data_IF_025793855607
#
_entry.id   IF_025793855607
#
_cell.length_a   1.000
_cell.length_b   1.000
_cell.length_c   1.000
_cell.angle_alpha   90.00
_cell.angle_beta   90.00
_cell.angle_gamma   90.00
#
_symmetry.space_group_name_H-M   'P 1'
#
loop_
_entity.id
_entity.type
_entity.pdbx_description
1 polymer ?
#
# COMPACT_ATOMS: atom_id res chain seq x y z
N UNK A 1 -16.82 41.52 -3.50
CA UNK A 1 -15.86 40.10 -2.83
C UNK A 1 -15.43 39.53 -3.89
N UNK A 2 -15.58 38.63 -4.66
CA UNK A 2 -14.96 37.80 -5.87
C UNK A 2 -14.55 38.90 -6.84
N UNK A 3 -15.55 39.81 -7.47
CA UNK A 3 -14.74 40.44 -8.89
C UNK A 3 -13.85 41.27 -8.15
N UNK A 4 -13.91 41.60 -6.96
CA UNK A 4 -12.79 42.75 -6.29
C UNK A 4 -11.61 41.79 -6.00
N UNK A 5 -11.27 40.49 -5.36
CA UNK A 5 -10.20 39.82 -5.42
C UNK A 5 -10.05 39.64 -6.76
N UNK A 6 -10.53 39.69 -7.72
CA UNK A 6 -10.38 39.06 -9.02
C UNK A 6 -9.66 39.84 -9.67
N UNK A 7 -9.89 41.00 -9.77
CA UNK A 7 -9.78 42.30 -10.32
C UNK A 7 -8.66 42.97 -9.31
N UNK A 8 -8.25 42.98 -8.49
CA UNK A 8 -7.02 43.24 -7.58
C UNK A 8 -5.87 42.13 -7.73
N UNK A 9 -6.09 40.98 -8.18
CA UNK A 9 -5.45 40.06 -8.14
C UNK A 9 -4.80 40.61 -10.09
N UNK A 10 -5.83 40.75 -10.75
CA UNK A 10 -5.55 41.16 -12.25
C UNK A 10 -4.50 42.34 -12.70
N UNK A 11 -4.89 43.11 -11.35
CA UNK A 11 -3.94 44.77 -11.63
C UNK A 11 -2.42 44.29 -11.00
N UNK A 12 -1.87 42.95 -10.47
CA UNK A 12 -1.33 42.81 -9.53
C UNK A 12 -0.25 43.99 -8.04
N UNK A 13 -2.00 43.96 -7.77
CA UNK A 13 -1.96 45.08 -6.39
C UNK A 13 -1.42 44.30 -5.05
N UNK A 14 -1.00 43.51 -5.17
CA UNK A 14 -0.44 42.63 -4.21
C UNK A 14 -0.80 43.39 -2.67
N UNK A 15 -0.18 44.57 -2.13
CA UNK A 15 -0.71 44.94 -1.50
C UNK A 15 -1.79 45.82 -0.67
N UNK A 16 -2.84 45.70 -1.87
CA UNK A 16 -4.43 46.15 -1.65
C UNK A 16 -4.98 45.34 -1.27
N UNK A 17 -4.29 44.31 -2.59
CA UNK A 17 -5.18 42.54 -2.10
C UNK A 17 -4.86 42.14 -0.42
N UNK A 18 -3.66 42.57 -0.38
CA UNK A 18 -3.41 42.16 1.64
C UNK A 18 -4.02 42.77 2.02
N UNK A 19 -4.27 44.20 2.05
CA UNK A 19 -4.96 44.91 3.36
C UNK A 19 -6.71 44.49 3.18
N UNK A 20 -7.05 44.78 1.35
CA UNK A 20 -8.43 43.50 1.13
C UNK A 20 -9.10 42.59 1.67
N UNK A 21 -8.09 41.91 1.94
CA UNK A 21 -8.17 40.12 2.56
C UNK A 21 -8.06 40.13 4.31
N UNK A 22 -7.99 41.35 4.64
CA UNK A 22 -7.62 41.42 6.20
C UNK A 22 -8.88 42.01 6.60
N UNK A 23 -9.75 42.49 5.86
CA UNK A 23 -11.03 43.27 6.35
C UNK A 23 -12.07 42.29 6.07
N UNK A 24 -11.60 41.04 5.73
CA UNK A 24 -12.54 39.73 4.89
C UNK A 24 -12.55 39.09 6.31
N UNK A 25 -13.55 38.53 6.97
CA UNK A 25 -13.36 36.96 8.01
C UNK A 25 -12.83 36.08 7.32
N UNK A 26 -12.25 35.04 7.65
CA UNK A 26 -11.73 33.72 6.98
C UNK A 26 -12.59 32.45 6.58
N UNK A 27 -14.05 32.73 7.31
CA UNK A 27 -15.21 32.28 7.38
C UNK A 27 -16.10 32.51 5.88
N UNK A 28 -16.00 33.76 5.81
CA UNK A 28 -16.27 34.07 4.57
C UNK A 28 -15.80 34.19 3.25
N UNK A 29 -14.35 34.15 3.42
CA UNK A 29 -13.78 33.34 2.58
C UNK A 29 -13.85 32.19 2.00
N UNK A 30 -14.01 31.31 3.21
CA UNK A 30 -13.64 30.07 3.03
C UNK A 30 -16.03 29.54 1.95
N UNK A 31 -16.76 30.24 2.26
CA UNK A 31 -17.77 30.20 1.80
C UNK A 31 -17.85 30.43 0.58
N UNK A 32 -17.13 31.62 -0.11
CA UNK A 32 -16.90 31.98 -1.18
C UNK A 32 -16.94 31.11 -1.78
N UNK A 33 -15.36 30.70 -1.52
CA UNK A 33 -14.58 29.58 -2.09
C UNK A 33 -15.32 28.40 -2.31
N UNK A 34 -16.09 27.96 -1.48
CA UNK A 34 -17.07 26.81 -1.80
C UNK A 34 -18.30 27.21 -2.68
N UNK A 35 -18.99 28.22 -2.59
CA UNK A 35 -19.86 28.95 -3.66
C UNK A 35 -19.19 28.71 -5.08
N UNK A 36 -17.66 29.14 -5.52
CA UNK A 36 -17.18 28.94 -6.58
C UNK A 36 -16.87 27.83 -7.42
N UNK A 37 -16.41 27.31 -5.99
CA UNK A 37 -16.25 25.65 -6.52
C UNK A 37 -17.27 24.75 -6.98
N UNK A 38 -18.19 24.99 -6.61
CA UNK A 38 -19.81 24.09 -6.79
C UNK A 38 -20.37 24.71 -7.78
N UNK A 39 -20.22 25.78 -8.44
CA UNK A 39 -20.82 26.36 -9.54
C UNK A 39 -19.76 25.46 -10.86
N UNK A 40 -18.48 25.75 -10.69
CA UNK A 40 -17.52 24.99 -11.45
C UNK A 40 -16.87 26.44 -12.65
N UNK A 41 -16.53 27.54 -11.67
CA UNK A 41 -16.24 28.47 -12.67
C UNK A 41 -15.13 29.29 -11.60
N UNK A 42 -13.99 30.09 -12.15
CA UNK A 42 -13.22 30.60 -11.51
C UNK A 42 -13.21 30.13 -9.87
N UNK A 43 -12.83 28.97 -9.59
CA UNK A 43 -12.53 28.29 -8.25
C UNK A 43 -11.12 28.48 -8.60
N UNK A 44 -10.09 28.07 -9.20
CA UNK A 44 -8.68 28.25 -9.48
C UNK A 44 -8.06 29.84 -9.63
N UNK A 45 -8.56 30.74 -10.47
CA UNK A 45 -8.17 31.83 -10.41
C UNK A 45 -8.33 32.66 -9.23
N UNK A 46 -9.41 32.48 -7.83
CA UNK A 46 -9.74 32.89 -7.36
C UNK A 46 -8.50 32.08 -5.79
N UNK A 47 -8.35 30.72 -5.75
CA UNK A 47 -7.57 30.23 -4.78
C UNK A 47 -6.26 30.80 -5.44
N UNK A 48 -5.77 31.39 -6.60
CA UNK A 48 -4.38 32.08 -7.03
C UNK A 48 -4.65 33.18 -6.73
N UNK A 49 -5.54 34.19 -6.56
CA UNK A 49 -5.68 35.35 -5.76
C UNK A 49 -5.55 34.88 -3.92
N UNK A 50 -6.40 34.52 -3.73
CA UNK A 50 -6.11 34.44 -1.97
C UNK A 50 -4.50 33.60 -1.43
N UNK A 51 -3.96 33.03 -2.06
CA UNK A 51 -2.41 32.90 -2.13
C UNK A 51 -1.57 33.89 -2.35
N UNK A 52 -1.87 34.86 -3.23
CA UNK A 52 -0.66 35.97 -4.02
C UNK A 52 -1.40 37.36 -3.08
N UNK A 53 -2.49 37.26 -2.36
CA UNK A 53 -2.34 37.88 -1.07
C UNK A 53 -2.16 37.68 0.24
N UNK A 54 -1.93 36.45 0.32
CA UNK A 54 -1.76 35.85 1.85
C UNK A 54 -0.46 35.39 1.68
N UNK A 55 0.90 35.76 1.71
CA UNK A 55 2.01 35.36 1.62
C UNK A 55 2.39 34.43 2.98
N UNK A 56 3.39 33.47 3.35
CA UNK A 56 3.43 32.91 4.19
C UNK A 56 4.66 33.52 4.74
N UNK A 57 5.41 34.47 4.32
CA UNK A 57 6.25 35.41 5.30
C UNK A 57 5.69 36.10 6.85
N UNK A 58 4.32 36.11 6.61
CA UNK A 58 3.16 37.04 7.59
C UNK A 58 2.48 35.57 7.89
N UNK A 59 2.64 36.06 9.64
CA UNK A 59 2.00 35.36 10.42
C UNK A 59 0.07 34.93 10.22
N UNK A 60 -0.02 36.11 9.88
CA UNK A 60 -1.69 36.55 9.28
C UNK A 60 -2.31 35.72 7.98
N UNK A 61 -1.63 36.30 6.90
CA UNK A 61 -1.17 35.08 5.62
C UNK A 61 -0.65 33.66 5.69
N UNK A 62 -0.09 33.31 6.68
CA UNK A 62 0.25 31.85 6.75
C UNK A 62 -0.95 31.33 7.28
N UNK A 63 -2.06 31.62 8.66
CA UNK A 63 -3.18 31.21 9.05
C UNK A 63 -4.08 31.72 7.92
N UNK A 64 -4.73 32.55 7.27
CA UNK A 64 -5.18 32.33 6.33
C UNK A 64 -5.23 31.34 5.29
N UNK A 65 -4.17 31.01 4.71
CA UNK A 65 -3.60 30.24 3.92
C UNK A 65 -3.84 28.86 4.26
N UNK A 66 -3.55 28.50 5.52
CA UNK A 66 -3.54 26.92 6.12
C UNK A 66 -5.36 26.62 6.44
N UNK A 67 -6.30 27.63 6.68
CA UNK A 67 -7.74 27.56 6.59
C UNK A 67 -8.24 27.51 5.23
N UNK A 68 -7.91 28.44 4.39
CA UNK A 68 -8.18 27.97 2.84
C UNK A 68 -8.09 26.53 2.65
N UNK A 69 -6.28 26.08 2.97
CA UNK A 69 -6.40 24.41 2.43
C UNK A 69 -7.31 23.68 3.44
N UNK A 70 -7.28 23.79 4.48
CA UNK A 70 -8.78 22.81 5.38
C UNK A 70 -9.77 22.97 4.60
N UNK A 71 -10.34 24.02 3.76
CA UNK A 71 -11.63 24.19 3.30
C UNK A 71 -11.46 23.71 2.14
N UNK A 72 -10.81 23.87 1.27
CA UNK A 72 -10.29 23.09 -0.17
C UNK A 72 -10.15 21.45 -0.04
N UNK A 73 -9.83 20.75 1.15
CA UNK A 73 -9.52 19.43 1.58
C UNK A 73 -11.36 19.39 1.85
N UNK A 74 -11.70 19.77 3.02
CA UNK A 74 -13.28 19.51 2.91
C UNK A 74 -14.40 19.22 1.77
N UNK A 75 -14.14 20.25 1.13
CA UNK A 75 -14.27 20.40 -0.13
C UNK A 75 -14.58 19.67 -1.19
N UNK A 76 -13.09 19.19 -1.00
CA UNK A 76 -12.52 18.01 -2.25
C UNK A 76 -13.24 16.87 -1.85
N UNK A 77 -13.29 16.29 -0.58
CA UNK A 77 -13.75 14.70 -0.06
C UNK A 77 -15.71 15.35 0.13
N UNK A 78 -15.86 16.29 0.27
CA UNK A 78 -17.44 16.17 0.28
C UNK A 78 -18.41 15.52 -0.98
N UNK A 79 -17.42 15.52 -1.87
CA UNK A 79 -17.47 15.09 -3.14
C UNK A 79 -18.59 15.77 -4.13
N UNK A 80 -18.95 17.26 -3.37
CA UNK A 80 -19.63 17.96 -4.48
C UNK A 80 -19.20 18.82 -5.54
N UNK A 81 -18.31 18.37 -6.05
CA UNK A 81 -17.12 18.71 -6.51
C UNK A 81 -17.38 18.38 -8.16
N UNK A 82 -17.39 18.81 -9.14
CA UNK A 82 -16.63 17.96 -10.43
C UNK A 82 -15.45 17.64 -10.51
N UNK A 83 -15.12 16.57 -10.93
CA UNK A 83 -13.71 16.23 -10.92
C UNK A 83 -12.20 16.55 -11.67
N UNK A 84 -12.55 17.34 -12.46
CA UNK A 84 -12.17 18.61 -13.19
C UNK A 84 -11.14 19.49 -12.28
N UNK A 85 -12.48 20.05 -11.11
CA UNK A 85 -12.35 21.48 -10.53
C UNK A 85 -11.71 20.38 -9.20
N UNK A 86 -11.90 19.88 -8.60
CA UNK A 86 -11.04 18.69 -7.95
C UNK A 86 -9.91 18.69 -7.58
N UNK A 87 -9.44 18.22 -8.71
CA UNK A 87 -8.40 18.26 -9.75
C UNK A 87 -7.37 19.46 -9.96
N UNK A 88 -7.85 19.96 -10.02
CA UNK A 88 -7.10 21.82 -10.05
C UNK A 88 -7.50 22.62 -8.74
N UNK A 89 -8.34 22.22 -7.87
CA UNK A 89 -8.20 22.60 -6.68
C UNK A 89 -6.52 21.90 -5.79
N UNK A 90 -6.72 20.59 -6.09
CA UNK A 90 -5.82 19.74 -5.25
C UNK A 90 -4.43 19.89 -6.19
N UNK A 91 -4.09 20.52 -7.74
CA UNK A 91 -2.95 20.44 -8.26
C UNK A 91 -2.52 21.91 -7.38
N UNK A 92 -3.53 22.98 -7.63
CA UNK A 92 -3.05 24.34 -6.94
C UNK A 92 -2.35 24.30 -5.51
N UNK A 93 -3.06 23.21 -4.35
CA UNK A 93 -2.72 23.20 -3.17
C UNK A 93 -1.40 22.62 -2.89
N UNK A 94 -0.87 21.79 -4.07
CA UNK A 94 0.35 20.65 -4.52
C UNK A 94 1.17 21.88 -4.45
N UNK A 95 1.20 22.88 -5.26
CA UNK A 95 2.25 23.55 -6.24
C UNK A 95 2.37 24.99 -4.69
N UNK A 96 2.07 25.31 -4.03
CA UNK A 96 1.95 26.10 -3.19
C UNK A 96 2.32 25.58 -1.59
N UNK A 97 2.28 23.85 -1.42
CA UNK A 97 2.72 23.52 -0.41
C UNK A 97 3.59 23.95 0.52
N UNK A 98 5.11 23.99 -0.36
CA UNK A 98 6.03 24.28 -0.04
C UNK A 98 6.26 25.73 0.71
N UNK A 99 5.73 26.69 0.55
CA UNK A 99 5.82 27.47 0.73
C UNK A 99 5.16 27.76 2.14
N UNK A 100 4.87 26.77 2.78
CA UNK A 100 4.24 26.93 3.95
C UNK A 100 5.44 26.89 4.97
N UNK A 101 5.24 27.71 6.25
CA UNK A 101 5.82 27.21 6.96
C UNK A 101 5.66 25.76 7.92
N UNK A 102 6.92 25.47 9.08
CA UNK A 102 6.84 24.24 9.31
C UNK A 102 5.48 23.31 10.37
N UNK A 103 5.22 24.58 11.40
CA UNK A 103 3.97 24.59 12.56
C UNK A 103 2.80 24.36 11.96
N UNK A 104 2.33 24.86 10.37
CA UNK A 104 1.40 25.27 9.38
C UNK A 104 1.06 23.93 8.69
N UNK A 105 2.52 23.00 8.21
CA UNK A 105 2.43 21.53 7.49
C UNK A 105 2.41 20.48 8.64
N UNK A 106 2.80 20.90 10.30
CA UNK A 106 2.16 19.76 10.67
C UNK A 106 0.93 20.13 11.18
N UNK A 107 0.31 21.13 11.07
CA UNK A 107 -0.95 21.46 11.26
C UNK A 107 -1.61 20.38 10.33
N UNK A 108 -1.81 20.70 9.11
CA UNK A 108 -2.36 20.10 7.67
C UNK A 108 -2.09 18.99 7.97
N UNK A 109 -0.79 18.07 8.02
CA UNK A 109 -0.38 16.89 8.03
C UNK A 109 -1.35 16.38 9.13
N UNK A 110 -1.81 17.12 10.44
CA UNK A 110 -2.73 16.49 11.59
C UNK A 110 -3.94 16.15 11.04
N UNK A 111 -4.90 17.86 10.40
CA UNK A 111 -6.30 17.28 9.93
C UNK A 111 -6.20 15.59 9.21
N UNK A 112 -4.87 15.44 7.81
CA UNK A 112 -4.92 14.36 7.73
C UNK A 112 -5.19 13.02 8.28
N UNK A 113 -4.66 12.94 9.04
CA UNK A 113 -4.49 12.22 10.47
C UNK A 113 -6.24 12.19 11.50
N UNK A 114 -6.60 13.05 11.26
CA UNK A 114 -7.60 13.31 12.33
C UNK A 114 -8.83 12.55 11.33
N UNK A 115 -8.77 13.22 9.94
CA UNK A 115 -9.71 12.71 9.20
C UNK A 115 -9.66 10.81 8.93
N UNK A 116 -8.55 10.93 8.77
CA UNK A 116 -8.50 9.37 8.56
C UNK A 116 -8.96 8.49 10.08
N UNK A 117 -8.71 9.09 10.99
CA UNK A 117 -8.58 8.61 12.26
C UNK A 117 -10.31 8.24 12.35
N UNK A 118 -11.75 9.44 11.79
CA UNK A 118 -12.80 9.41 11.97
C UNK A 118 -13.22 8.62 11.11
N UNK A 119 -13.07 8.31 9.65
CA UNK A 119 -13.13 7.39 8.85
C UNK A 119 -14.45 8.73 7.98
N UNK A 120 -13.61 10.12 7.92
CA UNK A 120 -14.51 10.58 7.40
C UNK A 120 -13.72 11.42 5.93
N UNK A 121 -13.45 10.22 5.68
CA UNK A 121 -12.32 10.40 4.00
C UNK A 121 -14.29 9.80 3.18
N UNK A 122 -14.37 10.80 2.16
CA UNK A 122 -15.57 10.54 0.75
C UNK A 122 -14.81 10.30 -0.23
N UNK A 123 -13.61 10.77 -0.59
CA UNK A 123 -13.48 10.75 -2.07
C UNK A 123 -11.68 10.44 -2.29
N UNK A 124 -11.16 10.51 -1.22
CA UNK A 124 -9.61 10.28 -1.12
C UNK A 124 -8.79 11.17 -1.83
N UNK A 125 -9.12 11.94 -2.83
CA UNK A 125 -8.37 12.78 -3.44
C UNK A 125 -7.79 13.59 -3.17
N UNK A 126 -8.08 14.21 -1.79
CA UNK A 126 -7.28 14.90 -0.79
C UNK A 126 -5.90 14.08 -0.56
N UNK A 127 -6.08 12.97 -0.41
CA UNK A 127 -4.73 11.98 -0.07
C UNK A 127 -3.76 12.44 -0.92
N UNK A 128 -3.71 13.16 -2.00
CA UNK A 128 -2.58 13.35 -3.58
C UNK A 128 -1.42 14.71 -2.60
N UNK A 129 -2.30 15.31 -2.06
CA UNK A 129 -1.97 16.01 -1.42
C UNK A 129 -0.52 15.48 -0.31
N UNK A 130 -0.95 14.57 0.54
CA UNK A 130 -0.31 14.45 1.76
C UNK A 130 1.00 14.08 1.57
N UNK A 131 1.67 13.65 0.78
CA UNK A 131 2.42 13.16 0.02
C UNK A 131 3.90 14.44 0.39
N UNK A 132 3.12 15.34 -0.49
CA UNK A 132 3.58 16.97 -1.18
C UNK A 132 4.16 17.70 0.80
N UNK A 133 2.63 17.33 1.15
CA UNK A 133 2.92 18.17 2.81
C UNK A 133 4.34 17.40 3.48
N UNK A 134 3.86 15.72 3.37
CA UNK A 134 5.18 15.21 4.00
C UNK A 134 7.03 15.93 3.57
N UNK A 135 6.97 15.38 2.51
CA UNK A 135 8.22 15.87 1.45
C UNK A 135 8.48 17.25 2.25
N UNK A 136 7.41 18.22 1.88
CA UNK A 136 7.81 19.76 2.19
C UNK A 136 7.89 19.99 3.79
N UNK A 137 7.45 18.97 4.50
CA UNK A 137 7.92 18.85 6.32
C UNK A 137 9.33 18.81 6.15
N UNK A 138 9.99 17.90 5.73
CA UNK A 138 11.09 17.38 5.87
C UNK A 138 12.19 18.35 5.53
N UNK A 139 11.87 19.31 4.74
CA UNK A 139 12.73 20.27 3.74
C UNK A 139 13.22 21.36 5.44
N UNK A 140 11.97 21.76 6.13
CA UNK A 140 12.38 22.36 7.25
C UNK A 140 13.02 22.01 8.23
N UNK A 141 14.67 22.83 8.25
CA UNK A 141 15.52 22.75 8.93
C UNK A 141 15.12 22.99 10.89
N UNK A 142 14.11 23.61 10.92
CA UNK A 142 13.90 24.69 12.22
C UNK A 142 13.61 23.45 12.91
N UNK A 143 13.37 23.75 14.60
CA UNK A 143 12.91 23.02 15.72
C UNK A 143 11.80 23.43 15.57
N UNK A 144 10.60 22.10 15.46
CA UNK A 144 9.23 22.63 15.22
C UNK A 144 8.27 22.09 16.93
N UNK A 145 7.53 23.00 17.02
CA UNK A 145 6.52 22.25 18.19
C UNK A 145 5.92 20.94 17.84
N UNK A 146 5.84 19.78 18.39
CA UNK A 146 5.28 18.67 18.30
C UNK A 146 4.04 18.89 19.64
N UNK A 147 3.64 19.34 20.45
CA UNK A 147 2.33 19.11 21.60
C UNK A 147 3.49 19.95 22.33
N UNK A 148 4.37 18.81 23.22
CA UNK A 148 5.37 19.53 24.25
C UNK A 148 6.67 19.72 24.00
N UNK A 149 6.97 18.62 22.64
CA UNK A 149 8.59 18.17 22.20
C UNK A 149 8.75 19.41 21.31
N UNK A 150 10.19 19.38 21.07
CA UNK A 150 10.49 20.26 19.88
C UNK A 150 11.47 19.24 19.13
N UNK A 151 10.92 19.19 17.59
CA UNK A 151 11.14 18.20 17.00
C UNK A 151 11.63 18.51 15.63
N UNK A 152 12.34 17.91 14.76
CA UNK A 152 12.69 18.14 13.25
C UNK A 152 11.48 17.92 12.44
N UNK A 153 11.66 18.82 11.14
CA UNK A 153 11.02 18.10 10.14
C UNK A 153 10.53 16.53 9.93
N UNK A 154 12.11 15.70 9.71
CA UNK A 154 12.01 14.61 9.42
C UNK A 154 11.43 13.77 10.79
N UNK A 155 11.62 13.96 12.22
CA UNK A 155 11.36 13.58 13.20
C UNK A 155 9.76 13.89 13.26
N UNK A 156 8.85 14.99 13.01
CA UNK A 156 7.24 15.11 12.85
C UNK A 156 7.03 14.02 11.60
N UNK A 157 7.40 14.00 10.66
CA UNK A 157 6.89 12.99 10.00
C UNK A 157 6.77 11.68 10.31
N UNK A 158 8.31 11.55 10.82
CA UNK A 158 8.07 10.06 11.85
C UNK A 158 6.52 9.75 12.64
N UNK A 159 6.41 10.82 13.30
CA UNK A 159 5.68 10.60 14.23
C UNK A 159 3.73 10.47 13.42
N UNK A 160 4.16 11.63 12.47
CA UNK A 160 2.82 11.43 11.62
C UNK A 160 2.63 10.01 11.04
N UNK A 161 3.84 9.65 10.22
CA UNK A 161 3.30 8.26 9.70
C UNK A 161 3.15 7.39 10.45
N UNK A 162 3.70 7.34 11.99
CA UNK A 162 3.16 6.45 13.31
C UNK A 162 1.80 6.91 13.88
N UNK A 163 1.18 7.91 13.51
CA UNK A 163 -0.10 7.95 14.08
C UNK A 163 -0.95 7.76 13.13
N UNK A 164 -0.94 7.73 11.37
CA UNK A 164 -1.25 7.37 10.46
C UNK A 164 -1.17 5.98 10.28
N UNK A 165 -0.31 5.26 10.09
CA UNK A 165 -0.44 3.60 10.89
C UNK A 165 -0.55 2.72 12.19
N UNK A 166 -1.00 3.73 12.85
CA UNK A 166 -2.17 3.75 14.30
C UNK A 166 -3.70 3.85 14.46
N UNK A 167 -4.04 4.72 13.28
CA UNK A 167 -5.44 4.78 12.91
C UNK A 167 -5.92 3.50 11.89
N UNK A 168 -7.32 3.79 12.40
CA UNK A 168 -8.10 2.16 11.65
C UNK A 168 -7.98 3.04 10.06
N UNK A 169 -7.79 2.48 9.17
CA UNK A 169 -8.12 2.40 8.22
C UNK A 169 -9.35 1.73 7.42
N UNK A 170 -9.95 3.02 7.11
CA UNK A 170 -11.59 2.63 6.12
C UNK A 170 -11.00 1.77 5.22
N UNK A 171 -11.72 0.33 4.60
CA UNK A 171 -11.61 -0.77 3.88
C UNK A 171 -11.45 0.16 2.38
N UNK A 172 -12.18 0.79 1.97
CA UNK A 172 -12.62 1.82 0.76
C UNK A 172 -11.16 2.09 0.73
N UNK A 173 -10.90 2.68 1.45
CA UNK A 173 -9.65 3.61 0.51
C UNK A 173 -8.17 3.13 0.94
N UNK A 174 -8.06 1.50 1.76
CA UNK A 174 -6.88 1.26 1.83
C UNK A 174 -5.54 1.07 0.30
N UNK A 175 -6.47 0.81 -0.90
CA UNK A 175 -5.61 1.28 -1.63
C UNK A 175 -4.83 2.33 -2.05
N UNK A 176 -5.83 3.52 -1.36
CA UNK A 176 -5.37 5.15 -2.29
C UNK A 176 -4.32 5.53 -1.01
N UNK A 177 -4.45 4.84 0.06
CA UNK A 177 -3.59 4.97 1.32
C UNK A 177 -2.48 4.53 1.17
N UNK A 178 -2.06 3.25 0.66
CA UNK A 178 -0.95 2.42 -0.23
C UNK A 178 -0.44 3.51 -0.96
N UNK A 179 -0.96 3.44 -2.13
CA UNK A 179 -0.37 4.35 -2.99
C UNK A 179 0.17 5.19 -2.55
N UNK A 180 -0.81 6.90 -1.85
CA UNK A 180 0.04 7.93 -1.50
C UNK A 180 1.37 7.49 -1.01
N UNK A 181 1.66 6.86 -0.04
CA UNK A 181 2.80 5.96 0.19
C UNK A 181 4.29 6.13 -0.29
N UNK A 182 3.99 5.58 -1.95
CA UNK A 182 4.62 5.79 -2.82
C UNK A 182 5.21 7.06 -3.11
N UNK A 183 4.32 7.94 -2.47
CA UNK A 183 4.92 9.11 -3.16
C UNK A 183 5.64 10.24 -2.11
N UNK A 184 5.75 9.62 -0.93
CA UNK A 184 6.20 9.86 0.44
C UNK A 184 7.98 9.50 0.25
N UNK A 185 8.30 10.26 0.85
CA UNK A 185 9.89 9.98 0.94
C UNK A 185 10.60 9.68 2.48
N UNK A 186 10.10 7.98 2.13
CA UNK A 186 10.16 6.70 3.23
C UNK A 186 11.56 6.93 4.19
N UNK A 187 12.17 6.46 5.20
CA UNK A 187 13.51 5.71 5.58
C UNK A 187 12.91 4.53 5.78
N UNK A 188 13.85 3.99 6.31
CA UNK A 188 13.56 1.68 5.75
C UNK A 188 12.53 1.40 6.94
N UNK A 189 12.63 2.16 8.32
CA UNK A 189 12.26 1.65 9.19
C UNK A 189 10.42 2.59 9.36
N UNK A 190 10.71 3.41 8.71
CA UNK A 190 8.89 4.00 8.05
C UNK A 190 8.63 3.03 6.98
N UNK A 191 8.91 2.45 6.18
CA UNK A 191 8.61 1.38 5.25
C UNK A 191 8.29 0.57 5.87
N UNK A 192 8.97 0.30 7.24
CA UNK A 192 8.31 -1.23 7.65
C UNK A 192 7.41 -0.92 8.35
N UNK A 193 6.92 -0.02 9.08
CA UNK A 193 5.72 0.09 9.63
C UNK A 193 4.55 0.12 8.97
N UNK A 194 4.60 1.26 7.50
CA UNK A 194 3.67 1.32 6.55
C UNK A 194 3.66 -0.57 6.11
N UNK A 195 4.71 -0.90 5.82
CA UNK A 195 4.17 -2.39 4.93
C UNK A 195 3.30 -3.00 6.04
N UNK A 196 3.85 -3.44 7.39
CA UNK A 196 2.96 -4.14 8.84
C UNK A 196 1.75 -3.83 8.67
N UNK A 197 1.55 -2.50 8.60
CA UNK A 197 0.11 -1.96 8.13
C UNK A 197 -0.90 -2.30 7.32
N UNK A 198 0.00 -1.99 6.16
CA UNK A 198 -0.81 -2.65 5.13
C UNK A 198 -0.94 -4.19 4.92
N UNK A 199 -0.17 -5.17 5.60
CA UNK A 199 -0.53 -6.74 5.43
C UNK A 199 -1.50 -6.72 6.62
N UNK A 200 -1.71 -6.17 7.54
CA UNK A 200 -2.68 -6.15 8.56
C UNK A 200 -4.21 -6.06 7.92
N UNK A 201 -3.98 -5.24 6.92
CA UNK A 201 -5.51 -5.08 5.89
C UNK A 201 -6.07 -6.14 5.16
N UNK A 202 -4.34 -6.48 4.83
CA UNK A 202 -5.06 -7.80 3.78
C UNK A 202 -6.23 -8.89 4.22
N UNK A 203 -6.15 -8.99 5.78
CA UNK A 203 -7.55 -9.97 6.16
C UNK A 203 -8.77 -9.67 6.39
N UNK A 204 -8.48 -8.29 6.42
CA UNK A 204 -10.07 -7.53 6.26
C UNK A 204 -10.55 -7.00 5.01
N UNK A 205 -10.33 -7.06 3.92
CA UNK A 205 -10.40 -6.75 2.66
C UNK A 205 -11.28 -8.10 2.14
N UNK A 206 -12.26 -7.90 1.01
CA UNK A 206 -12.61 -8.74 -0.02
C UNK A 206 -11.62 -9.52 -1.04
N UNK A 207 -11.64 -10.87 -1.48
CA UNK A 207 -10.44 -11.38 -1.68
C UNK A 207 -10.17 -10.58 -3.29
N UNK A 208 -11.40 -10.55 -4.04
CA UNK A 208 -10.34 -9.63 -5.27
C UNK A 208 -10.08 -8.23 -5.00
N UNK A 209 -9.99 -7.59 -4.02
CA UNK A 209 -9.51 -6.13 -3.23
C UNK A 209 -8.20 -6.59 -2.89
N UNK A 210 -7.71 -7.65 -3.15
CA UNK A 210 -6.07 -8.56 -2.49
C UNK A 210 -5.29 -8.54 -3.37
N UNK A 211 -5.40 -8.60 -4.92
CA UNK A 211 -4.42 -8.25 -6.28
C UNK A 211 -4.14 -6.87 -6.38
N UNK A 212 -4.97 -6.09 -6.25
CA UNK A 212 -4.92 -4.78 -6.36
C UNK A 212 -3.96 -3.80 -4.88
N UNK A 213 -4.34 -4.12 -3.91
CA UNK A 213 -3.38 -4.10 -3.03
C UNK A 213 -2.00 -4.47 -2.60
N UNK A 214 -2.08 -5.74 -3.57
CA UNK A 214 -0.74 -6.24 -2.89
C UNK A 214 0.02 -5.84 -4.51
N UNK A 215 -0.32 -5.41 -5.25
CA UNK A 215 0.73 -4.69 -6.35
C UNK A 215 1.10 -3.35 -5.70
N UNK A 216 0.34 -2.52 -4.92
CA UNK A 216 0.51 -1.44 -4.64
C UNK A 216 1.50 -1.48 -3.74
N UNK A 217 1.46 -2.64 -2.51
CA UNK A 217 2.64 -3.08 -1.71
C UNK A 217 4.14 -3.68 -2.21
N UNK A 218 3.74 -3.90 -4.04
CA UNK A 218 5.44 -4.99 -4.33
C UNK A 218 6.12 -3.35 -5.43
N UNK A 219 5.39 -2.14 -5.41
CA UNK A 219 5.74 -0.90 -5.83
C UNK A 219 6.33 -0.69 -4.45
N UNK A 220 5.93 -0.36 -3.34
CA UNK A 220 6.54 0.32 -2.24
C UNK A 220 7.99 -0.60 -1.44
N UNK A 221 7.60 -1.69 -1.94
CA UNK A 221 8.66 -3.25 -1.69
C UNK A 221 10.01 -2.20 -2.27
N UNK A 222 9.85 -1.69 -3.14
CA UNK A 222 11.26 -0.89 -3.95
C UNK A 222 12.03 -0.03 -2.84
N UNK A 223 11.29 0.59 -2.00
CA UNK A 223 11.93 1.47 -0.99
C UNK A 223 12.60 0.97 0.19
N UNK A 224 12.12 -0.21 0.33
CA UNK A 224 12.36 -1.14 1.40
C UNK A 224 11.50 -2.13 1.62
N UNK A 225 11.86 -2.87 3.03
CA UNK A 225 11.32 -4.21 3.49
C UNK A 225 11.20 -5.33 2.50
N UNK A 226 11.07 -5.57 1.27
CA UNK A 226 11.13 -6.50 0.27
C UNK A 226 11.28 -7.93 0.91
N UNK A 227 11.86 -8.07 1.76
CA UNK A 227 11.82 -9.60 3.08
C UNK A 227 10.36 -9.63 3.20
N UNK A 228 9.93 -9.16 3.93
CA UNK A 228 8.49 -8.76 5.26
C UNK A 228 7.41 -8.57 4.20
N UNK A 229 7.70 -7.65 3.27
CA UNK A 229 6.34 -7.85 1.74
C UNK A 229 6.10 -9.28 1.43
N UNK A 230 7.11 -9.79 0.98
CA UNK A 230 7.12 -11.35 0.71
C UNK A 230 6.67 -12.57 1.41
N UNK A 231 7.42 -12.55 2.58
CA UNK A 231 6.96 -12.91 3.94
C UNK A 231 5.74 -12.81 4.18
N UNK A 232 4.76 -11.76 4.30
CA UNK A 232 3.44 -11.40 4.87
C UNK A 232 2.40 -12.17 3.70
N UNK A 233 2.59 -11.88 2.47
CA UNK A 233 1.84 -12.44 1.37
C UNK A 233 1.69 -13.75 1.49
N UNK A 234 3.30 -14.51 1.47
CA UNK A 234 3.02 -15.97 1.67
C UNK A 234 2.40 -16.36 2.72
N UNK A 235 2.86 -16.05 4.09
CA UNK A 235 2.05 -16.27 4.62
C UNK A 235 0.84 -16.19 4.93
N UNK A 236 0.22 -14.91 4.28
CA UNK A 236 -1.92 -14.55 4.68
C UNK A 236 -2.40 -15.43 3.88
N UNK A 237 -1.01 -16.07 2.21
CA UNK A 237 -2.43 -16.87 1.63
C UNK A 237 -2.19 -18.55 1.70
N UNK A 238 -0.62 -18.79 2.58
CA UNK A 238 -0.77 -20.14 3.20
C UNK A 238 -1.76 -20.25 4.17
N UNK A 239 -2.21 -18.87 4.77
CA UNK A 239 -3.62 -19.24 6.28
C UNK A 239 -4.66 -19.16 5.20
N UNK A 240 -4.95 -18.76 4.45
CA UNK A 240 -6.01 -18.81 3.67
C UNK A 240 -5.91 -20.28 3.05
N UNK A 241 -4.97 -20.41 2.60
CA UNK A 241 -5.51 -21.83 2.01
C UNK A 241 -5.54 -22.87 3.44
N UNK A 242 -4.83 -23.23 4.50
CA UNK A 242 -5.55 -23.57 5.63
C UNK A 242 -6.95 -23.83 6.25
N UNK A 243 -7.45 -22.59 5.58
CA UNK A 243 -8.48 -22.36 6.34
C UNK A 243 -9.76 -23.16 5.24
N UNK A 244 -9.21 -22.87 4.19
CA UNK A 244 -10.01 -23.20 2.91
C UNK A 244 -10.22 -25.14 3.04
N UNK A 245 -8.83 -25.86 3.64
CA UNK A 245 -8.56 -27.12 3.51
C UNK A 245 -9.68 -27.73 4.58
N UNK A 246 -9.35 -27.11 5.93
CA UNK A 246 -10.39 -27.07 6.97
C UNK A 246 -11.80 -27.41 6.43
N UNK A 247 -12.19 -26.56 5.68
CA UNK A 247 -13.74 -26.45 5.90
C UNK A 247 -14.05 -27.36 4.49
N UNK A 248 -13.45 -27.83 3.70
CA UNK A 248 -13.73 -28.73 3.10
C UNK A 248 -13.79 -29.94 3.52
N UNK A 249 -12.79 -30.54 4.28
CA UNK A 249 -12.81 -31.24 5.37
C UNK A 249 -14.08 -31.74 6.68
N UNK A 250 -14.56 -30.58 7.02
CA UNK A 250 -15.79 -30.66 7.92
C UNK A 250 -17.00 -31.21 7.22
N UNK A 251 -17.61 -31.78 8.23
CA UNK A 251 -18.98 -32.17 7.54
C UNK A 251 -19.41 -31.46 6.73
N UNK A 252 -20.72 -32.00 6.01
CA UNK A 252 -21.47 -30.76 4.98
C UNK A 252 -22.47 -30.37 5.73
N UNK A 253 -22.52 -29.64 6.96
CA UNK A 253 -23.66 -29.38 7.81
C UNK A 253 -23.64 -27.96 7.96
N UNK A 254 -23.56 -26.97 7.18
CA UNK A 254 -23.58 -25.57 7.70
C UNK A 254 -23.22 -25.04 6.61
N UNK A 255 -24.74 -24.80 5.54
CA UNK A 255 -24.53 -23.53 4.53
C UNK A 255 -24.15 -22.13 5.40
N UNK A 256 -22.76 -22.27 5.30
CA UNK A 256 -21.89 -20.68 5.88
C UNK A 256 -21.37 -20.19 4.77
N UNK A 257 -21.45 -19.75 3.77
CA UNK A 257 -20.90 -18.73 2.73
C UNK A 257 -19.37 -19.67 2.52
N UNK A 258 -19.31 -20.79 2.04
CA UNK A 258 -18.03 -21.23 1.41
C UNK A 258 -17.67 -20.76 0.05
N UNK A 259 -16.56 -19.79 0.40
CA UNK A 259 -16.09 -18.99 -0.49
C UNK A 259 -16.09 -20.05 -1.94
N UNK A 260 -16.23 -19.78 -3.39
CA UNK A 260 -15.90 -20.78 -4.24
C UNK A 260 -14.44 -21.08 -4.49
N UNK A 261 -13.87 -22.01 -4.34
CA UNK A 261 -12.48 -22.88 -4.58
C UNK A 261 -12.17 -22.22 -5.37
N UNK A 262 -12.98 -21.87 -6.77
CA UNK A 262 -12.26 -21.04 -7.63
C UNK A 262 -11.83 -19.65 -7.62
N UNK A 263 -12.48 -18.77 -6.43
CA UNK A 263 -12.37 -17.52 -6.37
C UNK A 263 -10.77 -17.33 -5.89
N UNK A 264 -10.39 -18.15 -4.46
CA UNK A 264 -9.39 -17.76 -3.82
C UNK A 264 -8.02 -18.31 -4.72
N UNK A 265 -8.46 -19.42 -5.19
CA UNK A 265 -7.37 -19.93 -6.36
C UNK A 265 -7.16 -18.59 -7.98
N UNK A 266 -8.32 -18.31 -8.21
CA UNK A 266 -7.91 -16.70 -9.26
C UNK A 266 -7.44 -15.56 -8.36
N UNK A 267 -8.13 -15.69 -6.96
CA UNK A 267 -6.83 -14.29 -6.86
C UNK A 267 -5.29 -14.57 -6.24
N UNK A 268 -5.12 -16.02 -5.96
CA UNK A 268 -3.55 -16.25 -6.01
C UNK A 268 -2.81 -16.04 -7.29
N UNK A 269 -3.80 -16.62 -8.17
CA UNK A 269 -3.14 -16.18 -9.45
C UNK A 269 -2.56 -15.17 -10.03
N UNK A 270 -4.00 -14.17 -10.01
CA UNK A 270 -3.56 -12.65 -9.97
C UNK A 270 -2.32 -12.40 -9.32
N UNK A 271 -2.14 -12.30 -7.70
CA UNK A 271 -1.63 -11.98 -7.04
C UNK A 271 -0.34 -12.49 -7.38
N UNK A 272 0.24 -13.88 -7.55
CA UNK A 272 1.47 -14.37 -8.09
C UNK A 272 1.89 -13.84 -9.58
N UNK A 273 1.20 -13.60 -10.33
CA UNK A 273 1.11 -12.76 -11.53
C UNK A 273 1.70 -11.64 -11.19
N UNK A 274 1.26 -10.67 -10.34
CA UNK A 274 1.34 -9.46 -9.96
C UNK A 274 3.50 -9.70 -9.29
N UNK A 275 3.40 -10.37 -8.19
CA UNK A 275 4.18 -11.11 -7.85
C UNK A 275 6.05 -11.01 -8.90
N UNK A 276 5.24 -11.55 -9.82
CA UNK A 276 6.74 -12.41 -10.96
C UNK A 276 6.56 -10.86 -11.77
N UNK A 277 5.79 -10.37 -11.88
CA UNK A 277 6.01 -8.82 -12.61
C UNK A 277 7.30 -7.94 -11.59
N UNK A 278 6.75 -7.71 -10.75
CA UNK A 278 7.68 -7.59 -9.79
C UNK A 278 8.89 -7.53 -9.53
N UNK A 279 9.27 -8.66 -9.45
CA UNK A 279 10.62 -9.90 -9.58
C UNK A 279 10.96 -9.46 -11.11
N UNK A 280 10.49 -9.80 -12.39
CA UNK A 280 10.80 -9.04 -13.55
C UNK A 280 11.64 -7.49 -13.62
N UNK A 281 11.26 -6.88 -13.01
CA UNK A 281 11.34 -4.96 -12.47
C UNK A 281 12.47 -5.14 -11.47
N UNK A 282 12.18 -5.85 -10.22
CA UNK A 282 13.02 -5.65 -9.20
C UNK A 282 13.93 -7.13 -9.17
N UNK A 283 15.05 -7.04 -9.10
CA UNK A 283 16.15 -8.66 -9.11
C UNK A 283 16.57 -8.92 -8.11
N UNK A 284 16.17 -7.82 -6.83
CA UNK A 284 16.26 -8.24 -5.78
C UNK A 284 15.34 -8.41 -4.66
N UNK A 285 14.49 -8.40 -5.16
CA UNK A 285 12.63 -8.90 -4.70
C UNK A 285 13.06 -10.61 -4.98
N UNK A 286 13.40 -11.01 -6.32
CA UNK A 286 13.62 -12.39 -6.50
C UNK A 286 15.01 -12.95 -5.78
N UNK A 287 15.57 -12.39 -6.06
CA UNK A 287 16.93 -12.79 -4.37
C UNK A 287 16.32 -13.26 -3.48
N UNK A 288 15.71 -12.07 -2.81
CA UNK A 288 14.86 -12.11 -1.60
C UNK A 288 13.77 -13.69 -1.25
N UNK A 289 12.97 -13.48 -2.62
CA UNK A 289 12.27 -14.81 -2.39
C UNK A 289 13.15 -16.13 -2.62
N UNK A 290 14.00 -16.02 -2.94
CA UNK A 290 14.95 -17.39 -2.91
C UNK A 290 15.40 -17.31 -1.42
N UNK A 291 16.11 -16.78 -0.69
CA UNK A 291 16.79 -16.46 0.01
C UNK A 291 15.16 -16.98 1.12
N UNK A 292 14.48 -16.66 1.27
CA UNK A 292 12.98 -16.37 2.16
C UNK A 292 12.78 -18.19 2.06
N UNK A 293 12.70 -18.61 1.10
CA UNK A 293 12.00 -19.83 0.56
C UNK A 293 13.23 -21.23 1.38
N UNK A 294 14.88 -20.76 0.60
CA UNK A 294 16.18 -21.28 1.36
C UNK A 294 15.87 -21.66 2.80
N UNK A 295 15.30 -20.17 3.55
CA UNK A 295 15.73 -20.59 4.93
C UNK A 295 14.46 -21.63 5.62
N UNK A 296 13.44 -21.75 5.26
CA UNK A 296 12.69 -23.10 5.46
C UNK A 296 13.39 -24.09 4.94
N UNK A 297 14.14 -24.72 4.66
CA UNK A 297 15.32 -25.50 4.92
C UNK A 297 15.91 -26.02 5.87
N UNK A 298 15.76 -24.68 6.56
CA UNK A 298 16.41 -24.73 8.13
C UNK A 298 16.02 -25.21 9.33
N UNK A 299 14.33 -24.88 8.90
CA UNK A 299 13.52 -24.88 10.14
C UNK A 299 12.25 -24.67 10.23
N UNK A 300 11.70 -23.37 9.49
CA UNK A 300 10.76 -22.68 9.29
C UNK A 300 9.96 -23.09 8.21
N UNK A 301 9.23 -24.63 7.89
CA UNK A 301 8.56 -25.26 7.33
C UNK A 301 7.08 -24.46 6.54
N UNK A 302 6.85 -23.29 7.66
CA UNK A 302 5.87 -22.26 6.94
C UNK A 302 6.47 -21.44 6.00
N UNK A 303 7.22 -21.32 5.34
CA UNK A 303 7.37 -20.67 3.82
C UNK A 303 7.23 -22.00 3.04
N UNK A 304 7.60 -23.11 2.94
CA UNK A 304 7.20 -24.14 2.02
C UNK A 304 5.31 -24.40 2.36
N UNK A 305 4.70 -24.09 1.49
CA UNK A 305 3.30 -23.75 1.02
C UNK A 305 2.79 -23.64 -0.11
N UNK A 306 1.54 -24.50 -0.56
CA UNK A 306 1.14 -24.53 -1.97
C UNK A 306 1.56 -23.18 -2.97
N UNK A 307 0.78 -21.95 -1.90
CA UNK A 307 1.28 -20.98 -2.63
C UNK A 307 2.62 -20.40 -3.16
N UNK A 308 3.72 -20.36 -2.32
CA UNK A 308 4.88 -20.02 -2.11
C UNK A 308 5.62 -21.22 -3.55
N UNK A 309 5.00 -22.64 -3.12
CA UNK A 309 6.07 -23.05 -4.48
C UNK A 309 4.99 -23.11 -5.68
N UNK A 310 3.84 -22.39 -6.04
CA UNK A 310 3.20 -22.22 -7.27
C UNK A 310 3.91 -20.72 -7.48
N UNK A 311 4.59 -19.76 -6.68
CA UNK A 311 4.97 -18.35 -7.02
C UNK A 311 6.43 -19.02 -7.53
N UNK A 312 7.07 -19.70 -6.97
CA UNK A 312 8.60 -20.22 -7.53
C UNK A 312 8.25 -21.00 -8.49
N UNK A 313 7.24 -21.82 -8.72
CA UNK A 313 6.82 -22.60 -10.05
C UNK A 313 6.73 -21.38 -11.47
N UNK A 314 6.11 -20.27 -11.22
CA UNK A 314 5.87 -19.06 -11.59
C UNK A 314 6.56 -18.13 -12.22
N UNK A 315 7.90 -17.94 -11.47
CA UNK A 315 9.12 -17.82 -11.13
C UNK A 315 10.30 -17.75 -12.28
N UNK A 316 9.87 -19.44 -12.62
CA UNK A 316 10.90 -19.66 -13.44
C UNK A 316 10.83 -19.52 -15.03
N UNK A 317 9.20 -18.67 -15.39
CA UNK A 317 9.49 -17.46 -17.09
C UNK A 317 10.26 -16.79 -16.89
N UNK A 318 11.39 -16.52 -15.77
CA UNK A 318 11.96 -15.02 -15.62
C UNK A 318 13.57 -15.94 -15.84
N UNK A 319 14.20 -16.51 -16.95
CA UNK A 319 15.05 -16.94 -17.04
C UNK A 319 16.62 -17.05 -16.21
N UNK A 320 17.05 -16.05 -15.63
CA UNK A 320 17.90 -16.04 -14.49
C UNK A 320 17.38 -16.67 -13.23
N UNK A 321 16.22 -17.08 -13.17
CA UNK A 321 15.81 -17.26 -12.05
C UNK A 321 15.69 -19.10 -11.89
N UNK A 322 15.14 -19.61 -13.28
CA UNK A 322 14.86 -20.89 -13.80
C UNK A 322 15.55 -21.75 -12.99
N UNK A 323 16.94 -21.59 -13.12
CA UNK A 323 18.16 -23.01 -12.19
C UNK A 323 18.05 -22.86 -11.18
N UNK A 324 17.77 -21.72 -10.70
CA UNK A 324 18.19 -21.39 -8.99
C UNK A 324 16.92 -22.44 -8.29
N UNK A 325 15.41 -21.55 -8.89
CA UNK A 325 14.60 -22.29 -8.40
C UNK A 325 14.32 -23.71 -8.59
N UNK A 326 14.87 -24.40 -9.66
CA UNK A 326 14.89 -25.80 -10.11
C UNK A 326 15.61 -26.60 -8.90
N UNK A 327 16.86 -25.76 -8.88
CA UNK A 327 17.33 -26.43 -7.79
C UNK A 327 17.00 -26.75 -6.50
N UNK A 328 16.34 -25.40 -6.06
CA UNK A 328 15.79 -25.56 -4.29
C UNK A 328 14.56 -26.13 -4.40
N UNK A 329 13.75 -26.29 -5.98
CA UNK A 329 12.51 -27.47 -5.95
C UNK A 329 12.92 -28.84 -5.22
N UNK A 330 14.30 -28.94 -5.88
CA UNK A 330 14.68 -30.21 -5.80
C UNK A 330 15.26 -30.54 -4.91
N UNK A 331 16.06 -29.68 -4.74
CA UNK A 331 16.67 -30.03 -2.71
C UNK A 331 15.35 -29.74 -1.76
N UNK A 332 14.12 -29.06 -2.02
CA UNK A 332 13.20 -28.88 -0.87
C UNK A 332 12.25 -30.22 -1.20
N UNK A 333 12.49 -31.06 -2.25
CA UNK A 333 11.39 -32.60 -2.31
C UNK A 333 12.24 -33.33 -1.75
N UNK A 334 14.16 -33.51 -2.26
CA UNK A 334 14.73 -34.47 -1.69
C UNK A 334 15.12 -34.16 0.01
N UNK A 335 15.14 -33.10 0.69
CA UNK A 335 15.02 -33.03 1.75
C UNK A 335 13.38 -33.54 2.66
N UNK A 336 12.36 -33.14 2.39
CA UNK A 336 10.71 -33.55 2.13
C UNK A 336 10.83 -35.00 2.61
N UNK A 337 11.26 -35.93 1.67
CA UNK A 337 11.42 -37.30 1.70
C UNK A 337 11.96 -37.93 2.49
N UNK A 338 13.59 -37.50 2.56
CA UNK A 338 14.62 -37.61 3.92
C UNK A 338 13.86 -37.42 5.03
N UNK A 339 13.29 -36.63 5.53
CA UNK A 339 12.65 -36.19 6.53
C UNK A 339 11.44 -37.35 7.00
N UNK A 340 10.73 -37.44 5.57
CA UNK A 340 9.60 -38.46 6.17
C UNK A 340 10.11 -39.86 6.17
N UNK A 341 10.82 -40.58 5.36
CA UNK A 341 11.61 -41.61 5.65
C UNK A 341 12.30 -41.77 7.30
N UNK A 342 12.75 -41.13 7.55
CA UNK A 342 13.55 -40.61 9.13
C UNK A 342 12.60 -40.50 10.13
N UNK A 343 11.32 -39.59 9.95
CA UNK A 343 9.92 -39.84 10.75
C UNK A 343 9.54 -41.39 10.72
N UNK A 344 9.04 -41.61 9.78
CA UNK A 344 8.70 -43.31 9.22
C UNK A 344 9.69 -44.35 10.15
N UNK A 345 10.96 -44.02 10.29
CA UNK A 345 12.15 -45.16 10.89
C UNK A 345 11.79 -45.04 12.38
N UNK A 346 11.38 -44.04 12.47
CA UNK A 346 11.57 -43.71 14.48
C UNK A 346 10.25 -43.47 15.15
N UNK A 347 8.99 -44.12 16.07
CA UNK A 347 8.12 -44.00 16.71
C UNK A 347 8.49 -42.48 17.43
N UNK A 348 9.97 -42.63 18.44
CA UNK A 348 10.39 -41.50 19.05
C UNK A 348 9.49 -39.98 18.44
N UNK A 349 10.79 -40.56 17.37
CA UNK A 349 10.45 -38.99 16.84
C UNK A 349 8.76 -38.83 16.19
N UNK A 350 8.04 -39.77 15.68
CA UNK A 350 6.65 -39.91 15.48
C UNK A 350 5.80 -38.93 16.71
N UNK A 351 6.47 -39.77 18.11
CA UNK A 351 5.85 -38.48 18.92
C UNK A 351 6.03 -37.05 19.70
N UNK A 352 7.32 -36.83 18.76
CA UNK A 352 7.81 -35.17 19.08
C UNK A 352 7.48 -34.18 17.83
N UNK A 353 7.28 -35.08 16.30
CA UNK A 353 7.22 -34.60 15.55
C UNK A 353 6.25 -34.28 14.64
N UNK A 354 5.37 -33.21 14.78
CA UNK A 354 3.74 -33.31 13.89
C UNK A 354 4.32 -34.04 12.15
N UNK A 355 3.15 -34.72 11.96
CA UNK A 355 3.33 -35.30 10.31
C UNK A 355 3.21 -34.03 9.87
N UNK A 356 4.44 -33.82 8.84
CA UNK A 356 4.78 -32.83 8.16
C UNK A 356 3.89 -33.05 6.73
N UNK A 357 3.07 -32.08 5.77
CA UNK A 357 2.74 -32.58 4.43
C UNK A 357 3.65 -32.60 3.61
N UNK A 358 4.13 -33.81 2.57
CA UNK A 358 5.13 -33.65 1.49
C UNK A 358 5.06 -32.64 0.69
N UNK A 359 6.59 -32.15 0.34
CA UNK A 359 6.51 -31.01 -0.84
C UNK A 359 6.22 -32.05 -1.91
N UNK A 360 6.66 -33.02 -2.35
CA UNK A 360 5.50 -33.63 -3.23
C UNK A 360 4.08 -33.41 -3.63
N UNK A 361 3.77 -33.95 -2.13
CA UNK A 361 1.90 -33.91 -2.52
C UNK A 361 1.67 -32.00 -3.10
N UNK A 362 2.21 -31.62 -2.28
CA UNK A 362 1.91 -29.90 -2.36
C UNK A 362 2.58 -29.45 -3.82
N UNK A 363 3.40 -30.31 -4.68
CA UNK A 363 3.38 -29.61 -5.74
C UNK A 363 2.33 -30.15 -6.80
N UNK A 364 2.05 -31.35 -6.13
CA UNK A 364 0.82 -32.45 -7.02
C UNK A 364 -0.41 -31.60 -7.24
N UNK A 365 -0.72 -31.03 -5.81
CA UNK A 365 -1.77 -30.22 -5.68
C UNK A 365 -1.82 -29.00 -6.22
N UNK A 366 -0.69 -28.14 -6.44
CA UNK A 366 -0.32 -26.70 -7.27
C UNK A 366 -0.66 -27.04 -8.68
N UNK A 367 -0.29 -28.47 -9.39
CA UNK A 367 -0.62 -28.71 -10.79
C UNK A 367 -2.18 -29.00 -11.10
N UNK A 368 -2.30 -29.85 -9.74
CA UNK A 368 -4.06 -30.20 -10.33
C UNK A 368 -4.50 -29.15 -10.19
N UNK A 369 -4.86 -27.96 -9.03
CA UNK A 369 -5.86 -26.90 -8.61
C UNK A 369 -5.24 -25.34 -9.59
N UNK A 370 -4.31 -25.77 -11.04
CA UNK A 370 -3.74 -24.93 -11.69
C UNK A 370 -4.51 -25.06 -13.34
N UNK A 371 -4.30 -26.65 -13.31
CA UNK A 371 -4.59 -27.20 -14.75
C UNK A 371 -6.55 -26.81 -14.89
N UNK A 372 -7.09 -26.96 -13.58
CA UNK A 372 -8.60 -27.21 -13.79
C UNK A 372 -9.14 -25.24 -13.80
N UNK A 373 -8.55 -24.54 -13.53
CA UNK A 373 -9.05 -23.32 -13.13
C UNK A 373 -8.22 -22.09 -14.55
N UNK A 374 -8.32 -22.73 -15.99
CA UNK A 374 -7.80 -21.52 -16.70
C UNK A 374 -6.51 -21.31 -16.52
N UNK A 375 -5.44 -21.52 -16.37
CA UNK A 375 -4.14 -20.81 -16.30
C UNK A 375 -3.26 -21.18 -17.27
N UNK A 376 -4.32 -21.51 -18.47
CA UNK A 376 -2.73 -21.41 -19.71
C UNK A 376 -1.79 -20.44 -20.01
N UNK A 377 -1.87 -18.88 -19.13
CA UNK A 377 -0.67 -18.25 -18.75
C UNK A 377 0.25 -18.31 -18.36
N UNK A 378 0.45 -19.46 -17.29
CA UNK A 378 1.59 -19.79 -16.29
C UNK A 378 2.31 -20.28 -16.62
N UNK A 379 1.73 -21.48 -17.11
CA UNK A 379 2.48 -23.11 -16.87
C UNK A 379 2.64 -23.73 -18.12
N UNK A 380 2.64 -23.20 -19.12
CA UNK A 380 2.86 -24.58 -20.11
C UNK A 380 4.16 -25.09 -20.60
N UNK A 381 5.01 -24.07 -19.60
CA UNK A 381 6.90 -24.38 -20.41
C UNK A 381 7.67 -24.74 -18.70
N UNK A 382 6.87 -24.77 -17.22
CA UNK A 382 8.00 -25.08 -16.17
C UNK A 382 7.29 -26.68 -15.76
N UNK A 383 6.46 -27.06 -15.79
CA UNK A 383 5.77 -28.68 -15.24
C UNK A 383 6.52 -29.55 -16.07
N UNK A 384 6.42 -30.05 -17.43
CA UNK A 384 6.64 -30.99 -17.93
C UNK A 384 8.43 -30.80 -18.05
N UNK A 385 9.17 -30.19 -17.77
CA UNK A 385 10.59 -30.03 -17.97
C UNK A 385 11.05 -30.71 -16.43
N UNK A 386 10.50 -30.18 -15.31
CA UNK A 386 10.45 -30.90 -13.89
C UNK A 386 10.19 -32.51 -13.98
N UNK A 387 9.07 -32.74 -14.56
CA UNK A 387 8.65 -34.21 -14.35
C UNK A 387 9.46 -34.81 -15.08
N UNK A 388 10.28 -34.49 -16.52
CA UNK A 388 11.12 -34.92 -17.58
C UNK A 388 12.62 -35.49 -16.67
N UNK A 389 13.05 -34.24 -16.10
CA UNK A 389 14.41 -34.43 -15.24
C UNK A 389 14.40 -34.92 -13.98
N UNK A 390 13.05 -35.40 -13.39
CA UNK A 390 13.14 -36.45 -12.48
C UNK A 390 12.72 -37.69 -12.99
N UNK A 391 13.12 -37.89 -13.66
CA UNK A 391 12.82 -39.39 -14.39
C UNK A 391 13.80 -39.79 -15.48
N UNK A 392 14.98 -38.91 -15.49
CA UNK A 392 16.58 -39.43 -16.24
C UNK A 392 17.33 -39.42 -15.21
N UNK A 393 16.99 -39.96 -13.78
CA UNK A 393 18.31 -40.59 -12.71
C UNK A 393 17.36 -41.46 -11.72
N UNK A 394 17.30 -42.20 -12.49
CA UNK A 394 16.49 -43.38 -12.22
C UNK A 394 16.68 -44.79 -13.21
#
# INVERSE_FOLDING_TARGET
>A
MEQEILSLAAEKATDRLREFLQTLGEDDLAKLLRKEAVRGRAAGALLRALFRGSPCSEEAGAHRRLKIYICCIQLVESGDLQKEVASEIIGLLMLEAHAFPGPSLVALAKEFVGAIRKGSLANGKSLELLPIVLAALVTKKESLAYGKDELSGEECKTQLINALCSARWDQQYVIQLTAMFRDVPLTAEEAEVVTQKVLKMLSKLNLQEIPPLVYQLLILSSKGSRKRVLEGIIAFFNELDKQHKEEQSGDELLDLVTVPSGELRHVEGTTILHVVFAIQLDCELGRELLKHLKAGQQGDCAAVCPFGVALLLSATRIQRFREQVFDLLKALVFKSFKDLQLLQGSKFLQNLVPHRPCVSAMILDVVKNRTAFGYHHAFTLGSPELFFQSHRKL
#
